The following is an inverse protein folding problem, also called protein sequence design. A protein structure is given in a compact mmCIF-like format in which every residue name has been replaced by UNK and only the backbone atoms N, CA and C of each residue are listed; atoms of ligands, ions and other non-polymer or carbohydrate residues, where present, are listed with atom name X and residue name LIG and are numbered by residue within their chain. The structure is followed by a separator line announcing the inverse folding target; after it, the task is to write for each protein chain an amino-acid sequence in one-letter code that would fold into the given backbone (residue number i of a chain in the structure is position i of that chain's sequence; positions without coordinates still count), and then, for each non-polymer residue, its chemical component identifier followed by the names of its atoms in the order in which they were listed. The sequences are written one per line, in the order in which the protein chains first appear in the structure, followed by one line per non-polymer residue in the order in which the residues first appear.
data_IF_392778799885
#
_entry.id   IF_392778799885
#
_cell.length_a   1.000
_cell.length_b   1.000
_cell.length_c   1.000
_cell.angle_alpha   90.00
_cell.angle_beta   90.00
_cell.angle_gamma   90.00
#
_symmetry.space_group_name_H-M   'P 1'
#
loop_
_entity.id
_entity.type
_entity.pdbx_description
1 polymer ?
#
# COMPACT_ATOMS: atom_id res chain seq x y z
N UNK A 1 -17.07 -17.48 -35.79
CA UNK A 1 -15.63 -17.76 -35.93
C UNK A 1 -15.13 -16.23 -36.00
N UNK A 2 -14.54 -15.81 -34.72
CA UNK A 2 -14.01 -14.57 -34.24
C UNK A 2 -12.43 -14.72 -34.68
N UNK A 3 -12.32 -13.51 -34.90
CA UNK A 3 -10.87 -13.60 -36.03
C UNK A 3 -9.82 -12.75 -34.62
N UNK A 4 -9.04 -13.50 -34.91
CA UNK A 4 -7.77 -13.73 -33.50
C UNK A 4 -7.31 -12.32 -34.14
N UNK A 5 -7.30 -11.50 -33.19
CA UNK A 5 -6.70 -10.09 -33.48
C UNK A 5 -5.15 -10.09 -33.29
N UNK A 6 -4.14 -9.61 -33.67
CA UNK A 6 -2.74 -9.82 -34.04
C UNK A 6 -2.33 -8.69 -32.89
N UNK A 7 -2.29 -9.02 -31.37
CA UNK A 7 -1.33 -7.92 -30.75
C UNK A 7 -0.22 -7.89 -30.85
N UNK A 8 -0.04 -6.66 -32.09
CA UNK A 8 1.53 -5.94 -31.78
C UNK A 8 2.18 -5.77 -30.30
N UNK A 9 2.96 -6.58 -30.20
CA UNK A 9 4.05 -6.19 -28.86
C UNK A 9 4.47 -5.51 -29.18
N UNK A 10 4.38 -3.86 -28.64
CA UNK A 10 5.41 -2.65 -28.45
C UNK A 10 6.61 -3.25 -27.78
N UNK A 11 7.95 -3.33 -28.53
CA UNK A 11 8.72 -3.30 -27.65
C UNK A 11 9.47 -1.99 -27.25
N UNK A 12 9.18 -2.25 -26.16
CA UNK A 12 9.60 -0.86 -25.57
C UNK A 12 11.02 -0.96 -25.34
N UNK A 13 11.17 0.17 -25.67
CA UNK A 13 12.69 1.04 -25.38
C UNK A 13 13.84 0.22 -26.10
N UNK A 14 14.43 0.01 -26.82
CA UNK A 14 15.71 -0.81 -27.13
C UNK A 14 16.97 0.05 -26.24
N UNK A 15 17.70 -0.58 -25.58
CA UNK A 15 18.75 0.38 -25.03
C UNK A 15 19.91 0.85 -26.10
N UNK A 16 19.81 2.05 -26.22
CA UNK A 16 21.24 2.39 -27.30
C UNK A 16 22.68 1.29 -26.93
N UNK A 17 22.64 0.50 -27.64
CA UNK A 17 24.03 -0.37 -27.52
C UNK A 17 24.71 0.27 -29.26
N UNK A 18 26.15 0.28 -28.85
CA UNK A 18 26.84 0.57 -30.16
C UNK A 18 26.54 -0.48 -31.29
N UNK A 19 26.16 -0.14 -32.17
CA UNK A 19 26.00 -1.25 -33.27
C UNK A 19 27.36 -1.83 -33.84
N UNK A 20 28.07 -2.42 -34.32
CA UNK A 20 28.96 -2.84 -34.51
C UNK A 20 28.63 -3.89 -35.89
N UNK A 21 29.54 -3.45 -36.83
CA UNK A 21 29.30 -4.19 -38.04
C UNK A 21 30.21 -5.75 -37.69
N UNK A 22 29.07 -6.80 -37.97
CA UNK A 22 29.32 -8.18 -38.00
C UNK A 22 30.32 -8.38 -39.38
N UNK A 23 30.88 -9.66 -39.31
CA UNK A 23 31.61 -10.09 -40.64
C UNK A 23 30.90 -10.68 -41.97
N UNK A 24 29.37 -10.60 -41.99
CA UNK A 24 28.74 -10.78 -42.72
C UNK A 24 28.14 -9.29 -43.25
N UNK A 25 28.34 -8.35 -43.14
CA UNK A 25 28.21 -6.67 -42.55
C UNK A 25 26.73 -6.43 -42.18
N UNK A 26 26.10 -7.53 -41.91
CA UNK A 26 24.77 -7.35 -40.65
C UNK A 26 25.39 -6.37 -39.34
N UNK A 27 24.34 -5.29 -39.10
CA UNK A 27 24.47 -4.60 -38.05
C UNK A 27 24.08 -5.38 -37.02
N UNK A 28 25.23 -5.85 -35.66
CA UNK A 28 24.66 -6.64 -35.10
C UNK A 28 25.32 -5.73 -33.57
N UNK A 29 24.53 -5.88 -32.60
CA UNK A 29 24.92 -5.35 -31.06
C UNK A 29 26.17 -4.99 -30.12
N UNK A 30 26.79 -4.21 -30.32
CA UNK A 30 27.95 -4.64 -29.96
C UNK A 30 27.93 -5.34 -28.22
N UNK A 31 28.81 -6.19 -28.27
CA UNK A 31 28.92 -7.29 -26.98
C UNK A 31 29.06 -6.19 -25.77
N UNK A 32 28.71 -5.84 -24.76
CA UNK A 32 28.74 -4.95 -23.87
C UNK A 32 30.06 -6.18 -23.00
N UNK A 33 31.28 -5.16 -22.23
CA UNK A 33 32.18 -6.32 -21.81
C UNK A 33 31.94 -6.61 -20.54
N UNK A 34 31.39 -5.68 -19.59
CA UNK A 34 30.73 -6.04 -18.35
C UNK A 34 29.30 -5.52 -17.98
N UNK A 35 28.85 -6.35 -17.12
CA UNK A 35 27.44 -6.47 -16.71
C UNK A 35 27.05 -6.74 -15.16
N UNK A 36 26.67 -6.18 -14.61
CA UNK A 36 26.91 -5.90 -13.15
C UNK A 36 28.20 -6.64 -12.80
N UNK A 37 28.76 -5.72 -12.97
CA UNK A 37 30.36 -5.95 -12.53
C UNK A 37 31.40 -7.34 -12.59
N UNK A 38 30.92 -7.88 -13.49
CA UNK A 38 31.28 -9.26 -14.13
C UNK A 38 31.90 -9.21 -15.66
N UNK A 39 32.84 -9.14 -15.98
CA UNK A 39 33.26 -9.09 -17.45
C UNK A 39 33.01 -10.84 -17.82
N UNK A 40 32.46 -10.30 -18.91
CA UNK A 40 31.78 -11.60 -20.24
C UNK A 40 32.82 -11.57 -21.41
N UNK A 41 33.01 -13.01 -21.67
CA UNK A 41 34.12 -13.43 -22.34
C UNK A 41 33.61 -12.15 -24.06
N UNK A 42 34.25 -11.69 -24.91
CA UNK A 42 33.98 -10.83 -25.67
C UNK A 42 34.49 -11.32 -27.11
N UNK A 43 35.04 -12.86 -27.33
CA UNK A 43 35.27 -13.61 -28.02
C UNK A 43 34.01 -14.01 -29.29
N UNK A 44 34.93 -13.86 -30.62
CA UNK A 44 33.79 -14.15 -31.40
C UNK A 44 33.46 -15.74 -31.62
N UNK A 45 34.26 -16.41 -31.50
CA UNK A 45 33.90 -17.61 -31.86
C UNK A 45 32.72 -18.79 -30.74
N UNK A 46 31.96 -19.81 -31.13
CA UNK A 46 30.84 -19.84 -30.71
C UNK A 46 31.35 -20.28 -29.36
N UNK A 47 32.00 -20.79 -28.44
CA UNK A 47 32.24 -21.21 -27.34
C UNK A 47 32.18 -19.92 -26.74
N UNK A 48 33.18 -19.19 -27.08
CA UNK A 48 32.83 -17.67 -26.21
C UNK A 48 31.78 -16.97 -26.54
N UNK A 49 30.68 -17.12 -27.28
CA UNK A 49 29.14 -17.21 -27.04
C UNK A 49 28.36 -18.11 -26.34
N UNK A 50 28.80 -18.97 -25.99
CA UNK A 50 28.15 -19.84 -24.92
C UNK A 50 27.90 -19.66 -24.01
N UNK A 51 29.50 -19.19 -23.58
CA UNK A 51 29.95 -18.82 -22.23
C UNK A 51 29.51 -17.77 -21.66
N UNK A 52 29.24 -16.27 -22.77
CA UNK A 52 28.83 -15.50 -22.16
C UNK A 52 27.31 -15.30 -21.86
N UNK A 53 26.23 -16.27 -22.72
CA UNK A 53 24.92 -16.44 -22.51
C UNK A 53 25.19 -17.06 -21.46
N UNK A 54 25.50 -18.22 -20.68
CA UNK A 54 25.33 -18.39 -19.73
C UNK A 54 25.86 -17.68 -18.78
N UNK A 55 26.59 -17.14 -18.38
CA UNK A 55 26.89 -15.94 -17.43
C UNK A 55 25.92 -14.71 -17.54
N UNK A 56 25.24 -14.45 -18.80
CA UNK A 56 24.44 -13.34 -18.52
C UNK A 56 23.34 -13.84 -18.13
N UNK A 57 23.20 -14.81 -18.09
CA UNK A 57 21.45 -15.80 -17.27
C UNK A 57 22.18 -16.08 -16.01
N UNK A 58 22.87 -16.64 -15.71
CA UNK A 58 23.44 -16.65 -14.42
C UNK A 58 22.88 -15.25 -13.72
N UNK A 59 24.05 -14.27 -13.90
CA UNK A 59 24.16 -12.97 -13.19
C UNK A 59 22.33 -12.59 -13.42
N UNK A 60 21.69 -12.21 -14.73
CA UNK A 60 20.83 -11.72 -14.86
C UNK A 60 19.37 -12.51 -13.89
N UNK A 61 19.50 -13.42 -13.87
CA UNK A 61 18.82 -14.49 -12.61
C UNK A 61 18.72 -14.25 -11.31
N UNK A 62 19.80 -14.31 -10.89
CA UNK A 62 20.51 -14.00 -9.67
C UNK A 62 19.80 -12.50 -9.33
N UNK A 63 19.73 -11.28 -10.01
CA UNK A 63 19.11 -10.08 -10.00
C UNK A 63 18.20 -10.30 -9.77
N UNK A 64 17.15 -11.03 -10.62
CA UNK A 64 16.17 -11.33 -10.49
C UNK A 64 15.46 -12.03 -9.14
N UNK A 65 16.29 -13.04 -9.05
CA UNK A 65 15.98 -13.41 -7.03
C UNK A 65 15.83 -12.36 -6.34
N UNK A 66 17.12 -11.67 -5.99
CA UNK A 66 17.46 -10.66 -5.22
C UNK A 66 16.39 -9.35 -4.69
N UNK A 67 15.48 -9.21 -5.96
CA UNK A 67 14.90 -7.91 -6.51
C UNK A 67 13.42 -8.96 -5.74
N UNK A 68 13.22 -9.91 -5.89
CA UNK A 68 12.56 -10.57 -5.07
C UNK A 68 12.35 -11.06 -4.02
N UNK A 69 13.35 -11.26 -3.21
CA UNK A 69 13.71 -11.92 -2.19
C UNK A 69 13.17 -10.07 -0.94
N UNK A 70 13.97 -8.94 -1.93
CA UNK A 70 14.08 -7.76 -1.14
C UNK A 70 12.62 -7.23 -1.27
N UNK A 71 11.74 -7.26 -2.11
CA UNK A 71 10.25 -6.87 -2.76
C UNK A 71 9.59 -7.83 -1.15
N UNK A 72 10.07 -9.24 -0.97
CA UNK A 72 8.96 -9.63 0.31
C UNK A 72 9.95 -9.54 1.56
N UNK A 73 11.30 -8.75 1.72
CA UNK A 73 11.33 -8.56 2.65
C UNK A 73 10.73 -7.24 3.39
N UNK A 74 10.46 -6.09 1.94
CA UNK A 74 10.01 -4.75 1.97
C UNK A 74 8.21 -5.53 2.60
N UNK A 75 7.50 -6.27 2.22
CA UNK A 75 6.20 -6.54 2.62
C UNK A 75 6.45 -7.07 3.52
N UNK A 76 7.05 -7.41 4.26
CA UNK A 76 7.03 -8.47 5.45
C UNK A 76 6.77 -7.08 6.57
N UNK A 77 8.13 -6.40 6.28
CA UNK A 77 8.71 -5.44 7.15
C UNK A 77 7.19 -4.07 7.50
N UNK A 78 6.64 -3.95 5.99
CA UNK A 78 5.76 -3.22 6.16
C UNK A 78 4.58 -3.92 7.14
N UNK A 79 4.13 -5.38 6.70
CA UNK A 79 3.16 -6.12 7.34
C UNK A 79 3.70 -5.87 9.10
N UNK A 80 4.42 -5.87 9.88
CA UNK A 80 5.03 -5.96 10.90
C UNK A 80 4.72 -4.53 11.85
N UNK A 81 5.06 -3.53 10.87
CA UNK A 81 4.58 -2.53 10.73
C UNK A 81 3.29 -1.44 11.05
N UNK A 82 2.16 -2.30 10.50
CA UNK A 82 0.77 -2.46 10.65
C UNK A 82 0.69 -2.79 11.61
N UNK A 83 0.81 -4.08 12.03
CA UNK A 83 0.20 -4.76 12.87
C UNK A 83 0.81 -4.21 14.39
N UNK A 84 1.90 -3.59 14.37
CA UNK A 84 1.98 -2.92 15.91
C UNK A 84 1.30 -1.54 15.93
N UNK A 85 0.98 -1.06 14.71
CA UNK A 85 -0.20 0.10 14.72
C UNK A 85 -1.42 -0.68 14.89
N UNK A 86 -1.62 -1.80 14.71
CA UNK A 86 -3.19 -2.29 14.66
C UNK A 86 -3.11 -2.49 16.53
N UNK A 87 -1.96 -2.61 17.01
CA UNK A 87 -2.00 -3.20 18.05
C UNK A 87 -1.88 -2.34 19.19
N UNK A 88 -1.69 -0.66 18.98
CA UNK A 88 -1.45 0.17 19.58
C UNK A 88 -3.19 0.99 19.70
N UNK A 89 -3.67 1.01 18.44
CA UNK A 89 -5.18 1.26 18.23
C UNK A 89 -6.13 0.70 18.68
N UNK A 90 -5.27 -0.72 18.77
CA UNK A 90 -6.81 -1.65 19.83
C UNK A 90 -6.51 -1.46 21.22
N UNK A 91 -5.36 -0.92 22.08
CA UNK A 91 -4.85 -0.38 23.00
C UNK A 91 -5.80 0.75 23.90
N UNK A 92 -5.36 1.75 22.84
CA UNK A 92 -6.26 2.76 23.34
C UNK A 92 -7.96 3.06 22.85
N UNK A 93 -8.51 1.67 22.38
CA UNK A 93 -10.07 1.39 21.73
C UNK A 93 -10.54 0.92 23.31
N UNK A 94 -9.10 0.29 23.92
CA UNK A 94 -9.95 -0.68 25.11
C UNK A 94 -9.98 0.66 25.77
N UNK A 95 -8.57 1.36 26.33
CA UNK A 95 -9.08 2.57 27.55
C UNK A 95 -10.27 3.29 27.23
N UNK A 96 -10.34 3.45 26.06
CA UNK A 96 -11.67 4.42 25.97
C UNK A 96 -13.15 3.49 26.25
N UNK A 97 -12.66 2.76 25.61
CA UNK A 97 -14.52 1.57 26.70
C UNK A 97 -14.37 1.64 28.29
N UNK A 98 -13.14 1.40 28.31
CA UNK A 98 -13.11 1.18 30.18
C UNK A 98 -13.45 2.81 31.11
N UNK A 99 -12.89 3.49 30.13
CA UNK A 99 -13.45 5.14 30.29
C UNK A 99 -14.92 5.27 30.69
N UNK A 100 -15.21 4.93 29.67
CA UNK A 100 -16.69 5.16 28.98
C UNK A 100 -17.69 4.25 30.01
N UNK A 101 -17.15 3.12 30.25
CA UNK A 101 -17.75 2.32 30.98
C UNK A 101 -18.14 2.75 32.75
N UNK A 102 -16.31 3.41 33.20
CA UNK A 102 -16.54 3.83 34.39
C UNK A 102 -17.18 5.12 34.37
N UNK A 103 -17.61 6.09 33.28
CA UNK A 103 -18.07 7.43 33.04
C UNK A 103 -19.70 6.49 33.27
N UNK A 104 -20.10 5.94 32.65
CA UNK A 104 -21.47 5.20 32.78
C UNK A 104 -22.03 4.90 34.34
N UNK A 105 -21.31 4.01 34.58
CA UNK A 105 -21.27 3.66 36.36
C UNK A 105 -21.27 4.45 37.24
N UNK A 106 -20.52 5.89 36.84
CA UNK A 106 -20.73 6.77 37.98
C UNK A 106 -22.35 7.77 37.82
N UNK A 107 -22.52 7.57 36.17
CA UNK A 107 -23.94 8.42 36.11
C UNK A 107 -24.81 7.69 36.35
N UNK A 108 -24.87 6.57 36.63
CA UNK A 108 -26.00 5.34 36.91
C UNK A 108 -26.04 5.37 38.64
N UNK A 109 -24.74 5.30 39.46
CA UNK A 109 -24.59 6.11 40.85
C UNK A 109 -25.28 7.39 41.09
N UNK A 110 -25.29 8.33 40.30
CA UNK A 110 -25.67 9.32 40.80
C UNK A 110 -27.00 9.44 39.98
N UNK A 111 -27.48 8.88 39.25
CA UNK A 111 -28.83 8.73 39.17
C UNK A 111 -29.71 8.10 39.94
N UNK A 112 -29.14 6.87 40.73
CA UNK A 112 -29.24 6.81 41.93
C UNK A 112 -29.48 7.48 43.24
N UNK A 113 -29.03 8.43 43.48
CA UNK A 113 -28.81 9.05 44.69
C UNK A 113 -29.62 10.32 44.71
N UNK A 114 -30.15 10.60 43.37
CA UNK A 114 -30.84 11.83 43.20
C UNK A 114 -32.58 11.43 42.63
N UNK A 115 -33.33 12.21 43.21
CA UNK A 115 -34.75 12.16 42.33
C UNK A 115 -34.67 12.44 40.82
N UNK A 116 -36.21 11.73 40.50
CA UNK A 116 -35.20 11.89 38.91
C UNK A 116 -35.80 12.78 38.41
N UNK A 117 -36.71 14.18 38.91
CA UNK A 117 -36.32 15.22 38.45
C UNK A 117 -35.04 16.34 38.69
N UNK A 118 -34.43 16.03 39.78
CA UNK A 118 -33.48 16.58 40.42
C UNK A 118 -32.64 15.87 39.20
N UNK A 119 -32.38 15.20 38.84
CA UNK A 119 -31.47 14.56 38.02
C UNK A 119 -31.68 14.41 36.29
N UNK A 120 -32.85 15.06 35.90
CA UNK A 120 -33.03 15.90 35.03
C UNK A 120 -33.06 17.48 34.72
N UNK A 121 -32.77 17.83 35.76
CA UNK A 121 -32.28 19.32 35.78
C UNK A 121 -30.97 19.68 35.51
N UNK A 122 -30.07 18.40 36.18
CA UNK A 122 -28.90 18.24 36.25
C UNK A 122 -28.29 17.87 34.82
N UNK A 123 -28.88 16.89 33.92
CA UNK A 123 -28.42 16.10 32.99
C UNK A 123 -29.09 16.99 31.60
N UNK A 124 -29.70 17.94 32.18
CA UNK A 124 -31.15 18.39 31.18
C UNK A 124 -31.85 17.97 30.41
N UNK A 125 -32.06 16.61 30.85
CA UNK A 125 -32.57 15.30 30.42
C UNK A 125 -34.26 15.09 30.23
N UNK A 126 -34.55 15.95 31.00
CA UNK A 126 -36.20 16.05 31.21
C UNK A 126 -37.09 17.53 31.29
N UNK A 127 -37.69 17.68 30.23
CA UNK A 127 -39.31 17.98 30.37
C UNK A 127 -39.00 18.64 28.49
N UNK A 128 -39.72 18.05 27.77
CA UNK A 128 -39.80 17.85 25.88
C UNK A 128 -38.56 19.00 25.52
N UNK A 129 -38.24 19.92 25.93
CA UNK A 129 -37.62 21.20 25.45
C UNK A 129 -35.97 20.80 25.30
N UNK A 130 -36.01 20.13 26.68
CA UNK A 130 -33.97 19.32 27.14
C UNK A 130 -33.85 18.38 25.65
N UNK A 131 -34.57 17.41 25.66
CA UNK A 131 -34.26 16.75 23.83
C UNK A 131 -34.28 17.02 23.11
N UNK A 132 -35.29 17.92 22.73
CA UNK A 132 -35.16 19.07 21.13
C UNK A 132 -33.86 19.80 21.03
N UNK A 133 -33.53 20.56 22.35
CA UNK A 133 -32.05 20.83 22.21
C UNK A 133 -31.12 20.32 22.23
N UNK A 134 -31.02 19.11 22.76
CA UNK A 134 -29.84 17.87 22.45
C UNK A 134 -29.42 17.07 20.93
N UNK A 135 -31.30 16.94 20.51
CA UNK A 135 -30.70 16.90 19.02
C UNK A 135 -30.62 17.75 18.03
N UNK A 136 -31.51 18.81 18.26
CA UNK A 136 -30.98 20.03 17.59
C UNK A 136 -29.06 20.39 17.50
N UNK A 137 -28.40 20.45 18.77
CA UNK A 137 -27.04 20.50 18.67
C UNK A 137 -26.34 18.83 18.25
N UNK A 138 -26.68 17.96 18.29
CA UNK A 138 -26.08 16.73 17.28
C UNK A 138 -26.47 16.77 15.70
N UNK A 139 -27.35 17.49 15.64
CA UNK A 139 -27.64 17.80 13.98
C UNK A 139 -26.49 18.71 13.22
N UNK A 140 -26.53 19.73 14.21
CA UNK A 140 -25.62 21.17 13.71
C UNK A 140 -23.63 20.73 13.62
N UNK A 141 -23.70 19.38 14.24
CA UNK A 141 -21.74 19.27 14.35
C UNK A 141 -22.17 18.28 13.10
N UNK A 142 -22.86 17.71 12.43
CA UNK A 142 -23.05 17.02 11.49
C UNK A 142 -23.16 17.75 9.86
N UNK A 143 -21.63 18.15 9.71
CA UNK A 143 -21.69 19.66 8.39
C UNK A 143 -21.53 18.10 7.10
N UNK A 144 -22.16 18.76 6.11
CA UNK A 144 -22.69 18.13 5.19
C UNK A 144 -21.23 17.44 3.89
N UNK A 145 -21.19 16.52 4.17
CA UNK A 145 -19.93 15.45 3.83
C UNK A 145 -21.01 15.68 1.84
N UNK A 146 -21.53 16.47 1.43
CA UNK A 146 -21.67 16.31 -0.17
C UNK A 146 -20.68 15.62 -1.40
N UNK A 147 -20.83 14.01 -1.43
CA UNK A 147 -19.83 14.27 -2.75
C UNK A 147 -20.12 14.20 -3.99
N UNK A 148 -18.44 15.01 -4.63
CA UNK A 148 -18.69 15.74 -5.43
C UNK A 148 -18.47 14.67 -6.67
N UNK A 149 -19.44 13.84 -7.15
CA UNK A 149 -18.72 13.44 -8.62
C UNK A 149 -18.94 14.49 -9.29
N UNK A 150 -17.80 14.54 -10.22
CA UNK A 150 -18.02 14.79 -11.91
C UNK A 150 -16.75 14.63 -12.65
N UNK A 151 -16.99 13.77 -13.88
CA UNK A 151 -15.71 13.36 -14.40
C UNK A 151 -15.13 14.26 -15.44
N UNK A 152 -13.56 13.99 -15.55
CA UNK A 152 -13.14 14.59 -16.84
C UNK A 152 -12.16 13.63 -17.78
#
# INVERSE_FOLDING_TARGET
PEKAGKRKKKRANKPDGSIARGPDGRKVRAVQPILHGVELPTGTDPESRRQRCLLRNRITAQASRDRKRMAIQEARKARDEREVEIEALRRTLRDENERLRSLESMIDLVRQSMTQEQFARVTGMSTANGMAKAIASSSAEAGPGAPKETPS
#
